data_IF_060043282570
#
_entry.id   IF_060043282570
#
_cell.length_a   1.000
_cell.length_b   1.000
_cell.length_c   1.000
_cell.angle_alpha   90.00
_cell.angle_beta   90.00
_cell.angle_gamma   90.00
#
_symmetry.space_group_name_H-M   'P 1'
#
loop_
_entity.id
_entity.type
_entity.pdbx_description
1 polymer ?
#
# COMPACT_ATOMS: atom_id res chain seq x y z
N UNK A 1 17.32 -30.51 -9.79
CA UNK A 1 16.83 -30.04 -8.49
C UNK A 1 15.90 -31.19 -7.60
N UNK A 2 16.70 -30.97 -6.04
CA UNK A 2 16.37 -32.10 -5.31
C UNK A 2 14.94 -32.02 -4.31
N UNK A 3 14.09 -33.09 -5.22
CA UNK A 3 12.97 -33.17 -4.36
C UNK A 3 12.91 -32.51 -2.78
N UNK A 4 12.28 -31.82 -2.33
CA UNK A 4 12.00 -31.39 -0.92
C UNK A 4 11.20 -32.75 -0.40
N UNK A 5 11.86 -32.77 0.69
CA UNK A 5 10.81 -34.19 1.75
C UNK A 5 9.66 -33.23 1.83
N UNK A 6 8.97 -33.92 2.37
CA UNK A 6 7.88 -33.77 3.48
C UNK A 6 8.08 -33.01 4.86
N UNK A 7 8.67 -33.18 5.53
CA UNK A 7 9.46 -32.71 6.61
C UNK A 7 10.35 -31.84 6.33
N UNK A 8 10.94 -31.29 5.23
CA UNK A 8 11.62 -30.37 5.14
C UNK A 8 11.31 -28.77 4.40
N UNK A 9 9.87 -29.28 3.88
CA UNK A 9 9.18 -28.51 3.30
C UNK A 9 8.10 -28.13 4.30
N UNK A 10 7.50 -28.66 5.13
CA UNK A 10 6.65 -28.34 6.41
C UNK A 10 7.80 -27.45 7.20
N UNK A 11 9.13 -27.64 7.77
CA UNK A 11 9.89 -26.86 8.14
C UNK A 11 10.00 -24.98 7.50
N UNK A 12 10.35 -25.10 6.31
CA UNK A 12 10.70 -23.70 5.53
C UNK A 12 9.26 -23.00 5.29
N UNK A 13 8.15 -23.99 5.48
CA UNK A 13 6.76 -23.02 5.52
C UNK A 13 6.49 -22.18 6.59
N UNK A 14 7.09 -23.10 7.83
CA UNK A 14 6.80 -22.55 9.87
C UNK A 14 8.02 -21.33 9.63
N UNK A 15 9.05 -21.59 8.64
CA UNK A 15 9.93 -20.49 8.61
C UNK A 15 9.87 -19.12 7.81
N UNK A 16 8.84 -19.59 6.52
CA UNK A 16 8.32 -18.14 5.66
C UNK A 16 7.21 -17.64 6.60
N UNK A 17 6.39 -18.39 7.84
CA UNK A 17 5.13 -17.83 8.11
C UNK A 17 5.75 -17.10 9.64
N UNK A 18 7.18 -17.40 10.08
CA UNK A 18 7.46 -16.80 10.85
C UNK A 18 8.47 -15.11 10.79
N UNK A 19 8.88 -16.01 9.22
CA UNK A 19 9.79 -14.52 8.84
C UNK A 19 8.42 -13.15 8.29
N UNK A 20 7.21 -13.58 7.84
CA UNK A 20 6.21 -12.91 7.10
C UNK A 20 5.71 -12.24 8.92
N UNK A 21 5.13 -12.80 9.81
CA UNK A 21 5.09 -12.59 10.75
C UNK A 21 5.68 -11.26 11.17
N UNK A 22 6.95 -11.52 11.69
CA UNK A 22 7.92 -10.35 11.21
C UNK A 22 8.37 -9.21 10.67
N UNK A 23 7.59 -9.20 9.56
CA UNK A 23 7.66 -8.35 8.35
C UNK A 23 9.27 -8.50 7.49
N UNK A 24 9.78 -9.55 7.83
CA UNK A 24 11.20 -9.63 7.39
C UNK A 24 10.82 -10.53 5.90
N UNK A 25 10.57 -9.44 4.65
CA UNK A 25 9.52 -9.91 3.51
C UNK A 25 10.88 -10.52 2.60
N UNK A 26 12.35 -9.86 2.81
CA UNK A 26 13.79 -10.14 2.17
C UNK A 26 14.13 -11.63 2.78
N UNK A 27 14.16 -11.80 3.85
CA UNK A 27 15.05 -13.15 4.15
C UNK A 27 13.51 -14.13 3.74
N UNK A 28 12.52 -13.84 4.13
CA UNK A 28 11.40 -14.43 3.27
C UNK A 28 11.45 -14.99 2.11
N UNK A 29 11.63 -14.09 1.29
CA UNK A 29 12.01 -14.82 0.03
C UNK A 29 12.93 -14.81 -0.62
N UNK A 30 14.39 -15.38 0.47
CA UNK A 30 15.33 -16.48 0.16
C UNK A 30 15.01 -17.53 0.41
N UNK A 31 14.08 -18.22 1.34
CA UNK A 31 13.65 -19.23 1.73
C UNK A 31 12.46 -19.87 0.89
N UNK A 32 11.56 -18.71 0.08
CA UNK A 32 10.69 -18.80 -1.00
C UNK A 32 11.51 -19.28 -1.92
N UNK A 33 12.60 -18.86 -2.59
CA UNK A 33 13.50 -18.85 -3.84
C UNK A 33 13.97 -20.75 -3.98
N UNK A 34 13.88 -21.08 -2.82
CA UNK A 34 14.63 -22.29 -2.26
C UNK A 34 13.12 -23.48 -2.69
N UNK A 35 12.59 -23.30 -2.84
CA UNK A 35 11.06 -24.20 -3.06
C UNK A 35 10.55 -24.15 -4.65
N UNK A 36 10.28 -25.08 -5.17
CA UNK A 36 9.12 -25.38 -6.48
C UNK A 36 7.75 -25.58 -6.31
N UNK A 37 7.17 -24.11 -6.21
CA UNK A 37 5.93 -24.04 -5.88
C UNK A 37 4.80 -24.18 -6.99
N UNK A 38 5.31 -24.99 -8.18
CA UNK A 38 4.45 -26.11 -9.13
C UNK A 38 3.75 -26.95 -8.37
N UNK A 39 4.67 -27.44 -7.58
CA UNK A 39 3.81 -28.86 -6.59
C UNK A 39 2.95 -28.71 -5.90
N UNK A 40 2.87 -26.60 -4.99
CA UNK A 40 1.88 -26.77 -4.15
C UNK A 40 0.90 -26.66 -4.51
N UNK A 41 -0.42 -27.21 -3.86
CA UNK A 41 -1.65 -27.03 -4.31
C UNK A 41 -2.69 -26.30 -3.63
N UNK A 42 -1.75 -25.72 -1.96
CA UNK A 42 -2.74 -25.19 -1.18
C UNK A 42 -2.38 -23.61 -1.37
N UNK A 43 -4.03 -23.13 -2.31
CA UNK A 43 -3.75 -22.05 -2.79
C UNK A 43 -4.03 -20.21 -1.63
N UNK A 44 -4.05 -21.14 -0.39
CA UNK A 44 -3.03 -19.68 0.47
C UNK A 44 -1.56 -19.45 0.31
N UNK A 45 -1.35 -21.00 0.88
CA UNK A 45 0.29 -21.03 0.41
C UNK A 45 0.73 -19.76 -0.35
N UNK A 46 0.21 -20.54 -1.61
CA UNK A 46 0.55 -19.81 -3.19
C UNK A 46 0.49 -17.91 -2.84
N UNK A 47 -0.78 -17.78 -2.47
CA UNK A 47 -1.28 -16.31 -2.37
C UNK A 47 -0.29 -15.87 -1.21
N UNK A 48 0.35 -16.39 -0.21
CA UNK A 48 1.71 -15.78 0.73
C UNK A 48 2.74 -15.30 0.13
N UNK A 49 3.15 -16.30 -0.80
CA UNK A 49 4.11 -16.40 -1.49
C UNK A 49 4.48 -15.15 -3.07
N UNK A 50 3.41 -14.96 -3.14
CA UNK A 50 2.73 -14.03 -4.12
C UNK A 50 2.68 -12.59 -3.66
N UNK A 51 2.64 -12.32 -2.25
CA UNK A 51 3.01 -11.58 -1.45
C UNK A 51 4.15 -11.03 -1.37
N UNK A 52 4.78 -12.04 -0.79
CA UNK A 52 6.57 -11.68 -0.83
C UNK A 52 7.03 -11.17 -1.55
N UNK A 53 7.11 -12.08 -2.85
CA UNK A 53 7.53 -11.51 -3.96
C UNK A 53 7.04 -10.01 -4.17
N UNK A 54 5.52 -9.74 -4.16
CA UNK A 54 5.03 -8.49 -4.15
C UNK A 54 5.71 -7.32 -3.58
N UNK A 55 5.84 -7.54 -1.84
CA UNK A 55 6.82 -6.69 -1.19
C UNK A 55 8.18 -6.78 -1.84
N UNK A 56 8.91 -7.35 -2.21
CA UNK A 56 10.04 -7.13 -2.93
C UNK A 56 10.24 -6.92 -4.50
N UNK A 57 9.29 -6.02 -4.69
CA UNK A 57 9.17 -5.55 -5.82
C UNK A 57 9.34 -6.92 -7.38
N UNK A 58 9.20 -8.02 -7.20
CA UNK A 58 9.38 -9.03 -7.46
C UNK A 58 8.14 -9.20 -8.41
N UNK A 59 7.85 -8.09 -9.25
CA UNK A 59 6.21 -8.22 -9.64
C UNK A 59 5.86 -9.67 -10.74
N UNK A 60 7.25 -9.47 -11.47
CA UNK A 60 6.64 -11.01 -12.42
C UNK A 60 6.55 -12.49 -12.01
N UNK A 61 7.60 -12.66 -10.77
CA UNK A 61 7.16 -13.69 -10.05
C UNK A 61 6.19 -13.82 -9.26
N UNK A 62 5.77 -12.73 -8.65
CA UNK A 62 4.43 -12.58 -7.95
C UNK A 62 3.58 -12.92 -8.92
N UNK A 63 3.35 -11.98 -10.15
CA UNK A 63 2.20 -12.77 -11.26
C UNK A 63 2.23 -14.18 -11.51
N UNK A 64 3.35 -15.09 -11.40
CA UNK A 64 3.37 -16.25 -11.98
C UNK A 64 2.65 -17.34 -10.54
N UNK A 65 3.18 -16.99 -9.59
CA UNK A 65 2.53 -17.26 -8.69
C UNK A 65 0.56 -17.08 -8.25
N UNK A 66 0.48 -15.85 -8.33
CA UNK A 66 -0.85 -15.73 -8.24
C UNK A 66 -1.88 -16.39 -9.49
N UNK A 67 -1.26 -16.61 -10.79
CA UNK A 67 -1.75 -16.98 -11.54
C UNK A 67 -1.79 -18.81 -11.47
N UNK A 68 -1.19 -19.44 -10.71
CA UNK A 68 -0.59 -20.79 -10.12
C UNK A 68 -2.02 -20.72 -9.15
N UNK A 69 -2.25 -20.02 -8.74
CA UNK A 69 -3.27 -20.21 -7.46
C UNK A 69 -4.40 -20.17 -7.69
N UNK A 70 -4.50 -19.24 -8.51
CA UNK A 70 -6.05 -18.60 -9.61
C UNK A 70 -6.48 -19.90 -9.99
N UNK A 71 -5.53 -20.62 -11.26
CA UNK A 71 -5.68 -22.22 -12.07
C UNK A 71 -6.30 -23.25 -11.04
N UNK A 72 -5.85 -22.76 -9.87
CA UNK A 72 -6.71 -23.61 -8.86
C UNK A 72 -7.86 -23.62 -7.83
N UNK A 73 -8.09 -22.09 -8.09
CA UNK A 73 -9.35 -21.82 -7.61
C UNK A 73 -9.72 -20.48 -8.22
N UNK A 74 -10.51 -20.96 -9.36
CA UNK A 74 -10.95 -20.00 -10.12
C UNK A 74 -12.08 -18.99 -9.50
N UNK A 75 -12.62 -19.31 -8.36
CA UNK A 75 -13.44 -18.52 -7.78
C UNK A 75 -12.59 -17.48 -6.79
N UNK A 76 -11.65 -17.12 -6.93
CA UNK A 76 -10.73 -15.94 -5.85
C UNK A 76 -11.12 -14.70 -6.48
N UNK A 77 -12.16 -14.32 -5.67
CA UNK A 77 -12.25 -12.68 -6.00
C UNK A 77 -10.87 -12.24 -5.32
N UNK A 78 -10.50 -12.76 -4.21
CA UNK A 78 -9.08 -11.83 -3.58
C UNK A 78 -7.68 -12.26 -4.30
N UNK A 79 -7.64 -13.13 -5.24
CA UNK A 79 -6.40 -13.68 -6.29
C UNK A 79 -6.77 -12.49 -7.45
N UNK A 80 -8.04 -12.53 -7.99
CA UNK A 80 -7.70 -11.50 -9.09
C UNK A 80 -7.48 -9.89 -8.79
N UNK A 81 -7.82 -9.62 -7.36
CA UNK A 81 -7.33 -8.13 -6.82
C UNK A 81 -5.99 -8.23 -7.05
N UNK A 82 -5.57 -9.51 -6.12
CA UNK A 82 -3.84 -9.03 -6.76
C UNK A 82 -3.16 -9.42 -7.92
N UNK A 83 -3.76 -10.23 -8.45
CA UNK A 83 -3.23 -10.05 -10.21
C UNK A 83 -3.70 -8.68 -10.45
N UNK A 84 -5.04 -7.94 -10.27
CA UNK A 84 -5.01 -6.73 -10.90
C UNK A 84 -3.82 -5.46 -10.49
N UNK A 85 -3.82 -5.51 -8.87
CA UNK A 85 -2.52 -4.51 -8.45
C UNK A 85 -1.16 -5.16 -8.85
N UNK A 86 -0.79 -6.41 -9.04
CA UNK A 86 0.47 -6.76 -9.86
C UNK A 86 0.82 -6.13 -11.01
N UNK A 87 -0.60 -6.36 -12.06
CA UNK A 87 -0.29 -6.30 -13.29
C UNK A 87 -0.11 -4.20 -13.40
N UNK A 88 -0.90 -3.71 -12.29
CA UNK A 88 -0.40 -2.30 -12.45
C UNK A 88 0.76 -1.73 -11.84
N UNK A 89 1.07 -2.59 -10.99
CA UNK A 89 2.81 -2.39 -10.81
C UNK A 89 3.75 -2.37 -11.96
N UNK A 90 3.23 -3.39 -12.81
CA UNK A 90 4.30 -4.23 -13.98
C UNK A 90 3.93 -2.96 -14.88
N UNK A 91 3.25 -1.81 -15.03
CA UNK A 91 2.41 -1.09 -16.10
C UNK A 91 1.71 -1.93 -17.09
N UNK A 92 0.71 -2.51 -16.71
CA UNK A 92 0.25 -3.50 -17.40
C UNK A 92 -1.26 -3.45 -17.48
N UNK A 93 -1.61 -2.63 -17.89
CA UNK A 93 -3.35 -2.06 -17.72
C UNK A 93 -4.25 -2.68 -18.61
N UNK A 94 -3.82 -3.11 -19.61
CA UNK A 94 -4.48 -4.21 -20.52
C UNK A 94 -4.77 -5.09 -19.19
N UNK A 95 -3.90 -6.24 -19.10
CA UNK A 95 -4.25 -7.27 -18.49
C UNK A 95 -4.93 -7.48 -17.01
N UNK A 96 -5.17 -6.19 -16.44
CA UNK A 96 -5.20 -5.65 -15.14
C UNK A 96 -6.65 -5.18 -15.44
N UNK A 97 -6.90 -4.55 -16.87
CA UNK A 97 -8.49 -4.49 -16.85
C UNK A 97 -9.01 -5.79 -17.32
N UNK A 98 -8.28 -6.82 -17.85
CA UNK A 98 -8.64 -8.06 -18.24
C UNK A 98 -9.38 -8.73 -16.81
N UNK A 99 -8.57 -8.94 -15.72
CA UNK A 99 -8.83 -8.79 -14.66
C UNK A 99 -10.20 -8.57 -13.82
N UNK A 100 -9.88 -7.24 -14.38
CA UNK A 100 -10.88 -6.31 -13.77
C UNK A 100 -12.65 -6.72 -14.27
N UNK A 101 -12.66 -7.32 -15.51
CA UNK A 101 -13.40 -7.42 -15.85
C UNK A 101 -14.45 -8.93 -15.63
N UNK A 102 -13.41 -9.81 -15.20
CA UNK A 102 -13.25 -10.95 -15.06
C UNK A 102 -14.17 -11.10 -13.08
N UNK A 103 -13.21 -10.00 -12.37
CA UNK A 103 -13.61 -9.80 -11.13
C UNK A 103 -15.32 -9.09 -11.12
N UNK A 104 -15.74 -8.38 -11.90
CA UNK A 104 -17.28 -7.68 -12.08
C UNK A 104 -18.18 -9.39 -12.18
N UNK A 105 -17.53 -9.97 -13.06
CA UNK A 105 -18.52 -10.96 -13.23
C UNK A 105 -18.61 -12.11 -12.29
N UNK A 106 -17.84 -11.94 -11.18
CA UNK A 106 -17.57 -13.09 -9.99
C UNK A 106 -18.15 -12.57 -8.66
N UNK A 107 -18.01 -11.38 -8.49
CA UNK A 107 -18.47 -10.11 -7.45
C UNK A 107 -19.03 -8.98 -7.77
N UNK A 108 -20.30 -9.19 -8.88
CA UNK A 108 -20.93 -7.75 -9.11
C UNK A 108 -21.01 -6.52 -7.74
N UNK A 109 -21.73 -7.23 -6.86
CA UNK A 109 -21.92 -6.50 -5.44
C UNK A 109 -21.07 -6.30 -4.83
N UNK A 110 -19.47 -6.29 -5.06
CA UNK A 110 -18.82 -6.38 -4.11
C UNK A 110 -18.05 -4.68 -4.51
N UNK A 111 -18.03 -3.65 -3.03
CA UNK A 111 -17.64 -2.25 -3.18
C UNK A 111 -16.11 -2.03 -3.55
N UNK A 112 -15.39 -3.14 -3.59
CA UNK A 112 -13.98 -3.21 -3.99
C UNK A 112 -13.95 -2.67 -5.76
N UNK A 113 -15.11 -3.38 -5.89
CA UNK A 113 -14.94 -3.20 -7.79
C UNK A 113 -14.61 -1.78 -7.82
N UNK A 114 -14.93 -0.42 -7.24
CA UNK A 114 -14.74 0.98 -7.13
C UNK A 114 -13.34 1.13 -6.78
N UNK A 115 -12.83 0.30 -5.75
CA UNK A 115 -11.13 0.66 -5.46
C UNK A 115 -10.45 0.12 -6.59
N UNK A 116 -10.88 -0.94 -6.99
CA UNK A 116 -9.77 -1.22 -8.57
C UNK A 116 -10.03 -0.88 -9.50
N UNK A 117 -11.31 -0.42 -9.74
CA UNK A 117 -11.77 0.91 -11.10
C UNK A 117 -11.11 2.10 -11.24
N UNK A 118 -11.13 2.86 -9.53
CA UNK A 118 -9.76 3.72 -9.42
C UNK A 118 -8.67 3.73 -9.17
N UNK A 119 -7.79 2.71 -9.16
CA UNK A 119 -6.79 2.06 -9.43
C UNK A 119 -6.13 2.09 -10.44
N UNK A 120 -6.84 1.39 -11.38
CA UNK A 120 -6.92 1.35 -12.97
C UNK A 120 -6.75 2.96 -13.87
N UNK A 121 -8.03 3.60 -13.54
CA UNK A 121 -7.78 4.83 -13.39
C UNK A 121 -7.14 5.72 -13.36
N UNK A 122 -6.48 5.74 -12.39
CA UNK A 122 -5.43 6.22 -11.57
C UNK A 122 -3.85 6.09 -12.34
N UNK A 123 -4.13 4.56 -12.83
CA UNK A 123 -3.03 4.53 -13.16
C UNK A 123 -2.87 4.65 -15.41
N UNK A 124 -3.76 5.11 -15.79
CA UNK A 124 -4.22 5.15 -16.35
C UNK A 124 -4.12 6.94 -17.04
N UNK A 125 -3.71 7.41 -15.76
CA UNK A 125 -3.71 9.01 -15.76
C UNK A 125 -5.20 9.54 -16.31
N UNK A 126 -6.47 9.13 -15.83
CA UNK A 126 -7.29 9.49 -16.00
C UNK A 126 -7.54 10.94 -15.58
N UNK A 127 -8.41 11.83 -16.08
CA UNK A 127 -8.85 13.20 -15.77
C UNK A 127 -9.29 12.95 -14.11
N UNK A 128 -9.33 14.05 -13.08
CA UNK A 128 -9.16 13.71 -11.93
C UNK A 128 -10.47 14.26 -11.11
N UNK A 129 -11.33 14.45 -12.28
CA UNK A 129 -13.15 14.63 -11.90
C UNK A 129 -13.56 13.19 -11.96
N UNK A 130 -12.93 12.29 -12.89
CA UNK A 130 -13.19 10.83 -13.37
C UNK A 130 -12.80 10.29 -11.97
N UNK A 131 -11.99 10.41 -11.54
CA UNK A 131 -10.80 9.68 -10.27
C UNK A 131 -11.68 10.16 -8.93
N UNK A 132 -12.05 10.95 -9.12
CA UNK A 132 -13.27 11.72 -8.18
C UNK A 132 -14.45 11.64 -7.53
N UNK A 133 -15.08 11.06 -8.85
CA UNK A 133 -16.73 10.52 -8.73
C UNK A 133 -16.63 9.04 -8.39
N UNK A 134 -15.50 8.26 -8.81
CA UNK A 134 -15.38 7.07 -9.24
C UNK A 134 -15.42 6.36 -7.35
N UNK A 135 -14.66 7.34 -6.42
CA UNK A 135 -14.73 7.18 -5.34
C UNK A 135 -15.87 8.02 -4.35
N UNK A 136 -16.09 8.73 -4.89
CA UNK A 136 -17.73 9.67 -4.47
C UNK A 136 -18.56 8.34 -4.67
N UNK A 137 -18.51 7.29 -5.69
CA UNK A 137 -19.58 6.10 -5.53
C UNK A 137 -18.77 5.23 -4.82
N UNK A 138 -17.73 4.97 -4.42
CA UNK A 138 -17.37 3.79 -3.27
C UNK A 138 -17.95 4.65 -2.09
N UNK A 139 -17.67 5.73 -1.65
CA UNK A 139 -17.79 7.14 -0.49
C UNK A 139 -19.81 6.01 0.01
N UNK A 140 -20.55 6.25 -1.04
CA UNK A 140 -21.61 5.97 -0.82
C UNK A 140 -22.01 4.19 -0.45
N UNK A 141 -21.46 3.59 -1.11
CA UNK A 141 -21.45 2.38 -0.14
C UNK A 141 -20.41 1.85 1.01
N UNK A 142 -19.20 2.60 1.17
CA UNK A 142 -18.13 2.16 2.06
C UNK A 142 -17.49 3.12 2.73
N UNK A 143 -18.00 3.71 3.60
CA UNK A 143 -16.84 4.52 4.13
C UNK A 143 -15.89 4.17 5.18
N UNK A 144 -14.41 4.59 4.59
CA UNK A 144 -13.51 3.69 5.11
C UNK A 144 -12.37 4.79 5.39
N UNK A 145 -11.31 4.81 6.13
CA UNK A 145 -10.57 6.06 6.59
C UNK A 145 -9.18 6.15 5.19
N UNK A 146 -9.11 4.91 4.79
CA UNK A 146 -7.81 5.03 3.44
C UNK A 146 -8.35 5.86 2.84
N UNK A 147 -9.53 5.16 2.02
CA UNK A 147 -10.18 5.57 0.46
C UNK A 147 -11.00 7.20 0.85
N UNK A 148 -11.41 7.07 2.08
CA UNK A 148 -11.85 9.03 2.86
C UNK A 148 -10.92 9.84 2.23
N UNK A 149 -9.45 9.48 2.52
CA UNK A 149 -8.16 10.42 2.82
C UNK A 149 -8.20 10.41 1.33
N UNK A 150 -7.94 9.33 0.27
CA UNK A 150 -7.57 9.81 -0.84
C UNK A 150 -8.81 10.31 -1.60
N UNK A 151 -9.88 10.71 -1.14
CA UNK A 151 -10.68 11.04 -2.24
C UNK A 151 -10.49 12.59 -1.61
N UNK A 152 -10.19 13.09 -0.32
CA UNK A 152 -9.94 14.23 0.30
C UNK A 152 -8.79 14.72 -0.68
N UNK A 153 -7.59 14.25 -0.68
CA UNK A 153 -6.48 14.47 -1.89
C UNK A 153 -6.84 15.00 -2.85
N UNK A 154 -7.49 14.30 -3.53
CA UNK A 154 -8.42 14.44 -4.58
C UNK A 154 -9.48 15.97 -5.10
N UNK A 155 -9.63 15.87 -4.03
CA UNK A 155 -10.66 16.71 -3.67
C UNK A 155 -9.38 18.59 -3.31
N UNK A 156 -9.13 18.64 -3.16
CA UNK A 156 -7.75 19.01 -2.25
C UNK A 156 -6.81 19.58 -3.93
N UNK A 157 -6.22 18.33 -4.48
CA UNK A 157 -5.37 18.52 -6.04
C UNK A 157 -6.47 19.32 -7.27
N UNK A 158 -8.31 19.08 -6.89
CA UNK A 158 -8.95 19.85 -8.49
C UNK A 158 -9.47 20.92 -7.62
N UNK A 159 -8.64 21.78 -6.18
CA UNK A 159 -8.81 22.84 -5.99
C UNK A 159 -10.50 23.33 -5.15
N UNK A 160 -11.08 21.99 -5.19
CA UNK A 160 -12.48 21.83 -4.69
C UNK A 160 -12.31 22.02 -2.59
N UNK A 161 -11.76 22.62 -2.50
CA UNK A 161 -11.36 23.39 -1.00
C UNK A 161 -12.87 22.92 -0.01
N UNK A 162 -14.00 23.09 -0.49
CA UNK A 162 -14.88 22.77 0.23
C UNK A 162 -15.29 21.46 0.36
N UNK A 163 -15.52 20.62 -0.56
CA UNK A 163 -15.52 19.42 -0.55
C UNK A 163 -14.58 18.71 0.59
N UNK A 164 -13.06 19.13 0.18
CA UNK A 164 -12.09 19.02 0.72
C UNK A 164 -11.79 19.10 2.09
N UNK A 165 -12.76 20.16 2.87
CA UNK A 165 -12.87 20.46 4.30
C UNK A 165 -14.09 19.81 4.98
N UNK A 166 -15.08 19.72 4.16
CA UNK A 166 -16.27 18.98 4.81
C UNK A 166 -15.76 17.41 5.24
N UNK A 167 -14.88 16.64 3.88
CA UNK A 167 -14.64 15.65 3.89
C UNK A 167 -13.83 14.75 4.77
N UNK A 168 -12.69 15.92 5.40
CA UNK A 168 -11.37 16.02 6.37
C UNK A 168 -12.17 16.10 8.06
N UNK A 169 -13.34 16.61 7.67
CA UNK A 169 -14.11 17.44 9.19
C UNK A 169 -15.04 15.96 9.49
N UNK A 170 -15.69 15.15 8.38
CA UNK A 170 -16.10 13.96 8.18
C UNK A 170 -15.16 12.61 8.95
N UNK A 171 -14.22 12.97 8.28
CA UNK A 171 -12.93 12.05 8.47
C UNK A 171 -12.66 12.00 10.27
N UNK A 172 -12.23 13.10 10.80
CA UNK A 172 -12.02 13.51 12.05
C UNK A 172 -12.76 12.87 13.03
N UNK A 173 -14.12 13.07 12.85
CA UNK A 173 -15.45 13.04 13.62
C UNK A 173 -15.70 11.29 13.75
N UNK A 174 -15.71 10.33 12.42
CA UNK A 174 -15.79 9.24 12.72
C UNK A 174 -15.15 8.24 12.87
N UNK A 175 -13.67 8.64 12.77
CA UNK A 175 -12.73 7.59 13.03
C UNK A 175 -11.51 8.28 13.93
N UNK A 176 -11.69 9.41 14.85
CA UNK A 176 -11.26 9.78 15.81
C UNK A 176 -9.56 10.29 15.50
N UNK A 177 -9.03 9.04 15.57
CA UNK A 177 -7.43 8.46 15.70
C UNK A 177 -7.24 7.67 14.25
N UNK A 178 -5.78 7.98 14.03
CA UNK A 178 -5.72 6.70 13.00
C UNK A 178 -4.24 7.77 11.76
N UNK A 179 -3.77 6.88 11.30
CA UNK A 179 -2.54 7.61 10.33
C UNK A 179 -3.75 8.27 9.12
N UNK A 180 -4.77 8.13 8.47
CA UNK A 180 -5.42 8.69 7.29
C UNK A 180 -6.17 9.79 7.74
N UNK A 181 -6.37 9.83 9.12
CA UNK A 181 -7.03 11.07 10.00
C UNK A 181 -6.07 12.33 10.75
N UNK A 182 -4.61 12.02 10.56
CA UNK A 182 -3.37 12.44 10.89
C UNK A 182 -3.02 13.18 9.24
N UNK A 183 -3.28 12.22 8.11
CA UNK A 183 -2.90 13.15 6.72
C UNK A 183 -3.94 13.67 6.04
N UNK A 184 -5.34 13.71 6.60
CA UNK A 184 -6.47 14.45 6.29
C UNK A 184 -5.81 16.09 7.33
N UNK A 185 -6.16 15.94 8.68
CA UNK A 185 -5.44 16.84 9.35
C UNK A 185 -4.18 17.89 8.59
N UNK A 186 -3.06 17.16 7.95
CA UNK A 186 -2.03 17.91 7.44
C UNK A 186 -2.48 18.68 6.31
N UNK A 187 -3.65 18.07 5.36
CA UNK A 187 -4.34 18.54 4.43
C UNK A 187 -4.52 20.28 4.93
N UNK A 188 -5.51 19.95 5.80
CA UNK A 188 -6.40 21.30 6.78
C UNK A 188 -4.96 22.10 6.89
N UNK A 189 -3.63 21.52 7.57
CA UNK A 189 -2.84 22.24 7.88
C UNK A 189 -2.45 23.68 7.13
N UNK A 190 -2.04 22.86 5.65
CA UNK A 190 -1.62 23.10 4.33
C UNK A 190 -2.53 24.62 4.08
N UNK A 191 -3.92 23.83 4.04
CA UNK A 191 -5.38 25.04 3.84
C UNK A 191 -4.89 26.36 5.11
N UNK A 192 -4.48 25.98 6.10
CA UNK A 192 -4.52 26.95 6.90
C UNK A 192 -5.80 26.66 7.80
N UNK A 193 -6.67 25.83 8.23
CA UNK A 193 -8.15 26.04 8.31
C UNK A 193 -8.13 25.06 9.73
N UNK A 194 -6.88 24.38 10.05
CA UNK A 194 -7.24 24.00 11.61
C UNK A 194 -8.21 24.80 12.33
N UNK A 195 -8.89 23.85 13.32
CA UNK A 195 -9.11 24.35 14.64
C UNK A 195 -8.62 23.94 15.62
N UNK A 196 -8.57 24.97 16.70
CA UNK A 196 -8.03 24.83 17.93
C UNK A 196 -7.50 23.66 18.08
N UNK A 197 -8.62 22.67 18.58
CA UNK A 197 -8.16 21.62 19.11
C UNK A 197 -7.58 20.39 18.07
N UNK A 198 -7.97 20.68 16.97
CA UNK A 198 -7.43 20.07 15.87
C UNK A 198 -5.94 20.39 15.94
N UNK A 199 -5.30 21.18 16.02
CA UNK A 199 -3.83 21.91 15.70
C UNK A 199 -2.86 21.48 16.92
N UNK A 200 -3.57 21.50 18.42
CA UNK A 200 -3.30 20.67 19.67
C UNK A 200 -3.00 18.99 19.15
N UNK A 201 -3.57 18.64 18.63
CA UNK A 201 -3.87 17.27 18.07
C UNK A 201 -2.60 16.96 17.05
N UNK A 202 -2.72 17.79 16.50
CA UNK A 202 -1.68 17.58 15.12
C UNK A 202 -0.59 18.03 15.28
N UNK A 203 -0.21 19.03 16.49
CA UNK A 203 1.32 19.75 17.09
C UNK A 203 1.71 18.38 18.11
N UNK A 204 0.71 17.72 18.88
CA UNK A 204 1.16 16.58 19.89
C UNK A 204 1.95 15.45 19.09
N UNK A 205 1.91 15.04 17.77
CA UNK A 205 1.91 13.96 17.36
C UNK A 205 3.22 13.92 15.87
N UNK A 206 3.03 15.18 15.62
CA UNK A 206 3.95 16.07 14.85
C UNK A 206 5.48 16.59 15.41
N UNK A 207 5.29 17.31 16.18
CA UNK A 207 6.61 18.15 16.84
C UNK A 207 7.74 16.85 17.39
N UNK A 208 7.21 16.08 18.04
CA UNK A 208 8.01 14.68 18.65
C UNK A 208 8.89 14.58 17.83
N UNK A 209 8.06 13.80 16.41
CA UNK A 209 8.85 13.29 14.90
C UNK A 209 9.69 14.27 13.68
N UNK A 210 9.38 15.98 14.41
CA UNK A 210 10.26 16.92 13.83
C UNK A 210 11.26 17.21 14.54
N UNK A 211 11.41 16.82 16.39
CA UNK A 211 12.37 16.89 16.99
C UNK A 211 13.73 15.68 16.81
N UNK A 212 12.83 14.28 16.29
CA UNK A 212 13.93 13.29 16.08
C UNK A 212 14.43 13.47 15.05
N UNK A 213 13.89 13.95 13.71
CA UNK A 213 14.64 14.20 12.21
C UNK A 213 15.70 15.46 12.83
N UNK A 214 15.13 16.77 13.39
CA UNK A 214 16.25 17.70 13.43
C UNK A 214 17.56 16.62 14.32
N UNK A 215 17.10 16.09 15.53
CA UNK A 215 18.56 15.35 16.17
C UNK A 215 19.24 14.56 14.88
N UNK A 216 18.47 13.63 14.42
CA UNK A 216 18.93 13.27 13.04
C UNK A 216 19.88 13.29 12.27
N UNK A 217 19.44 15.16 11.81
CA UNK A 217 20.04 15.81 10.70
C UNK A 217 21.16 16.24 11.71
N UNK A 218 21.36 16.92 12.82
CA UNK A 218 22.00 17.46 13.61
C UNK A 218 23.46 16.32 13.66
N UNK A 219 22.94 15.18 13.80
CA UNK A 219 24.15 13.85 14.28
C UNK A 219 24.73 13.92 13.31
N UNK A 220 24.28 13.56 12.18
CA UNK A 220 24.98 13.56 10.52
C UNK A 220 25.39 14.65 10.33
N UNK A 221 25.52 16.05 10.57
CA UNK A 221 26.12 16.93 10.21
C UNK A 221 27.06 17.25 11.15
N UNK A 222 27.43 17.05 12.36
CA UNK A 222 28.11 16.55 13.75
C UNK A 222 29.12 15.34 13.14
N UNK A 223 28.73 14.22 12.33
CA UNK A 223 29.58 13.48 11.85
C UNK A 223 30.19 13.57 10.60
N UNK A 224 29.49 14.11 9.51
CA UNK A 224 30.34 15.19 8.73
C UNK A 224 31.48 16.26 9.14
N UNK A 225 31.53 17.29 9.88
CA UNK A 225 32.69 17.76 10.36
C UNK A 225 33.83 16.89 10.76
N UNK A 226 33.87 15.94 11.28
CA UNK A 226 34.78 15.58 11.39
C UNK A 226 35.94 14.82 10.10
N UNK A 227 35.22 14.81 9.39
CA UNK A 227 36.69 14.12 7.44
C UNK A 227 35.92 14.96 6.45
N UNK A 228 36.43 15.90 6.36
CA UNK A 228 36.86 16.84 5.32
C UNK A 228 37.99 18.03 5.15
N UNK A 229 38.74 17.92 4.69
CA UNK A 229 39.22 19.18 4.00
C UNK A 229 39.12 18.43 2.10
N UNK A 230 38.56 19.63 1.36
CA UNK A 230 38.50 19.29 -0.16
C UNK A 230 37.29 19.17 -0.58
N UNK A 231 36.64 19.60 -1.42
CA UNK A 231 36.74 20.26 -2.49
C UNK A 231 35.04 20.93 -3.21
N UNK A 232 34.95 22.24 -3.28
CA UNK A 232 34.21 22.91 -3.70
C UNK A 232 33.36 22.50 -5.29
N UNK A 233 32.27 22.76 -5.43
CA UNK A 233 31.63 23.12 -6.78
C UNK A 233 29.86 22.74 -7.06
N UNK A 234 29.47 24.17 -7.21
CA UNK A 234 28.04 24.19 -7.09
C UNK A 234 26.76 23.04 -7.83
N UNK A 235 25.71 22.97 -6.91
CA UNK A 235 24.97 23.59 -7.75
C UNK A 235 23.33 23.59 -6.92
N UNK A 236 22.94 24.95 -7.20
CA UNK A 236 21.45 25.10 -6.74
C UNK A 236 20.48 24.21 -7.03
N UNK A 237 19.63 23.32 -6.26
CA UNK A 237 18.60 23.03 -6.47
C UNK A 237 17.33 22.77 -5.62
N UNK A 238 16.66 23.93 -5.81
CA UNK A 238 15.46 24.01 -4.24
C UNK A 238 14.76 22.87 -4.68
N UNK A 239 14.70 21.30 -4.42
CA UNK A 239 14.10 20.28 -3.99
C UNK A 239 13.15 20.37 -2.69
N UNK A 240 11.96 21.47 -2.81
CA UNK A 240 10.78 20.61 -1.51
C UNK A 240 10.84 19.27 -1.46
N UNK A 241 11.54 19.41 0.00
CA UNK A 241 11.47 17.83 0.84
C UNK A 241 10.19 17.62 1.02
N UNK A 242 9.46 17.14 0.25
CA UNK A 242 8.05 16.43 0.50
C UNK A 242 9.15 14.94 1.50
N UNK A 243 8.22 15.20 2.64
CA UNK A 243 8.19 14.34 3.72
C UNK A 243 7.32 12.99 3.38
N UNK A 244 7.60 11.86 2.85
CA UNK A 244 7.14 11.29 1.96
C UNK A 244 7.04 10.15 3.59
N UNK A 245 6.02 10.23 3.80
CA UNK A 245 5.39 8.92 4.67
C UNK A 245 5.37 8.07 3.72
N UNK A 246 5.69 6.66 4.65
CA UNK A 246 5.88 5.60 3.53
C UNK A 246 4.66 4.91 2.75
N UNK A 247 4.68 5.09 1.23
CA UNK A 247 3.60 4.38 1.03
C UNK A 247 3.06 3.36 1.53
N UNK A 248 1.62 3.20 2.33
CA UNK A 248 1.51 1.91 2.66
C UNK A 248 0.79 0.86 1.81
N UNK A 249 1.77 0.58 0.70
CA UNK A 249 0.97 -0.27 -0.48
C UNK A 249 1.60 -1.72 -0.03
N UNK A 250 2.13 -1.75 1.31
CA UNK A 250 2.69 -3.33 1.98
C UNK A 250 1.33 -4.14 1.72
N UNK A 251 1.22 -4.88 1.40
CA UNK A 251 0.43 -5.73 1.47
C UNK A 251 -0.07 -6.50 2.84
N UNK A 252 -1.48 -6.19 3.16
CA UNK A 252 -1.74 -6.44 4.45
C UNK A 252 -2.17 -8.01 4.30
N UNK A 253 -1.48 -8.69 5.12
CA UNK A 253 -1.70 -10.26 4.82
C UNK A 253 -2.26 -10.35 6.48
N UNK A 254 -3.80 -10.11 6.01
CA UNK A 254 -5.02 -10.17 7.43
C UNK A 254 -3.92 -12.39 7.83
N UNK A 255 -3.99 -12.07 9.06
CA UNK A 255 -3.54 -13.42 9.63
C UNK A 255 -4.59 -14.37 9.61
N UNK A 256 -4.87 -14.93 8.52
CA UNK A 256 -6.17 -16.19 8.51
C UNK A 256 -5.88 -17.49 9.19
N UNK A 257 -6.54 -17.62 9.93
CA UNK A 257 -7.05 -18.50 10.91
C UNK A 257 -6.45 -20.40 9.80
N UNK A 258 -5.59 -20.76 10.48
CA UNK A 258 -5.95 -21.94 10.07
C UNK A 258 -6.60 -22.95 10.73
N UNK A 259 -7.77 -23.00 10.06
CA UNK A 259 -8.57 -24.05 10.06
C UNK A 259 -8.18 -25.44 9.36
N UNK A 260 -7.60 -26.30 10.23
CA UNK A 260 -7.07 -27.92 9.45
C UNK A 260 -8.78 -28.49 9.25
N UNK A 261 -9.05 -28.81 8.20
CA UNK A 261 -9.58 -30.10 7.59
C UNK A 261 -9.20 -30.79 6.58
#
# INVERSE_FOLDING_TARGET
>A
MKILDKEEFRIKLEEINSLVEKKNYKDAMEVVDSIDWRRVKNVHTLCVVGEIYAANKRYADSREIFLLAYHRAPIGRNILYRLIEVSLKMNDIDEAMEYYNEFLEIAPNDSTQYVLKYKIRKAEQAPLEEQIRILEDYKEKEFTERWSYELAKLYYQAGDTKKCLDLCDEMVLWFSDGKYVMKALDIKNRMGMLTGKEKEKYDKQFIPNLKKVDEIVKQKAEAHDNENTETEEDTENEAEAEIALPDDDTPVIDSVDIDER
#
